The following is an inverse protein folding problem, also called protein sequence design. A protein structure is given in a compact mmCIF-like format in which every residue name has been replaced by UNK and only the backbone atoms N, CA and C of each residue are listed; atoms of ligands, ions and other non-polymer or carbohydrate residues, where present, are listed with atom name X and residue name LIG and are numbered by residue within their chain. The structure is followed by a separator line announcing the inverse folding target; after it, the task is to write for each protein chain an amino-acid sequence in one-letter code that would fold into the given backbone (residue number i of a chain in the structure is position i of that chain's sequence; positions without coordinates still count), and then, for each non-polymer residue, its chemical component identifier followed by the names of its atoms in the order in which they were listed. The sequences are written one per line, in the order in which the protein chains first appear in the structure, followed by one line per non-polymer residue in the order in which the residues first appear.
data_IF_043568452793
#
_entry.id   IF_043568452793
#
_cell.length_a   1.000
_cell.length_b   1.000
_cell.length_c   1.000
_cell.angle_alpha   90.00
_cell.angle_beta   90.00
_cell.angle_gamma   90.00
#
_symmetry.space_group_name_H-M   'P 1'
#
loop_
_entity.id
_entity.type
_entity.pdbx_description
1 polymer ?
#
# COMPACT_ATOMS: atom_id res chain seq x y z
N UNK A 1 -16.24 80.80 -3.57
CA UNK A 1 -16.28 79.67 -2.47
C UNK A 1 -15.59 78.52 -2.99
N UNK A 2 -14.35 77.82 -2.95
CA UNK A 2 -14.26 76.60 -3.29
C UNK A 2 -15.26 75.53 -4.07
N UNK A 3 -14.19 75.28 -5.22
CA UNK A 3 -14.40 74.17 -6.44
C UNK A 3 -13.93 72.92 -5.77
N UNK A 4 -14.69 72.02 -5.47
CA UNK A 4 -14.09 70.65 -5.14
C UNK A 4 -13.60 69.84 -6.06
N UNK A 5 -12.51 69.00 -6.42
CA UNK A 5 -11.78 68.72 -7.27
C UNK A 5 -12.47 67.71 -7.92
N UNK A 6 -12.71 66.72 -9.08
CA UNK A 6 -13.12 65.66 -9.51
C UNK A 6 -11.92 64.21 -9.30
N UNK A 7 -10.81 64.49 -8.69
CA UNK A 7 -9.51 63.69 -8.64
C UNK A 7 -9.72 62.67 -7.45
N UNK A 8 -10.44 62.78 -6.75
CA UNK A 8 -10.62 61.90 -5.10
C UNK A 8 -10.83 60.63 -5.61
N UNK A 9 -12.31 60.54 -6.54
CA UNK A 9 -13.26 59.54 -6.85
C UNK A 9 -12.55 58.20 -7.33
N UNK A 10 -11.38 58.66 -8.55
CA UNK A 10 -10.46 57.52 -8.98
C UNK A 10 -9.54 56.69 -8.34
N UNK A 11 -9.15 57.65 -7.08
CA UNK A 11 -8.24 56.46 -6.10
C UNK A 11 -8.87 55.00 -5.34
N UNK A 12 -9.65 55.51 -5.58
CA UNK A 12 -10.84 54.81 -4.28
C UNK A 12 -10.86 53.25 -5.32
N UNK A 13 -11.53 53.22 -6.07
CA UNK A 13 -12.18 51.64 -6.94
C UNK A 13 -10.80 51.21 -7.80
N UNK A 14 -9.50 51.60 -7.65
CA UNK A 14 -8.52 50.76 -7.92
C UNK A 14 -7.72 49.89 -6.98
N UNK A 15 -7.87 50.25 -5.56
CA UNK A 15 -7.28 49.40 -4.51
C UNK A 15 -7.90 48.14 -4.08
N UNK A 16 -9.48 47.81 -4.76
CA UNK A 16 -10.44 47.05 -4.36
C UNK A 16 -10.04 45.76 -5.87
N UNK A 17 -9.47 45.77 -6.58
CA UNK A 17 -9.43 44.79 -7.88
C UNK A 17 -8.25 44.09 -7.50
N UNK A 18 -7.44 44.31 -6.94
CA UNK A 18 -6.01 43.83 -5.68
C UNK A 18 -6.33 42.85 -5.29
N UNK A 19 -7.32 42.90 -3.95
CA UNK A 19 -7.77 42.00 -3.51
C UNK A 19 -8.57 40.78 -3.63
N UNK A 20 -8.78 40.76 -5.15
CA UNK A 20 -9.88 39.63 -5.21
C UNK A 20 -9.16 38.77 -6.35
N UNK A 21 -7.39 38.73 -6.44
CA UNK A 21 -6.86 37.96 -7.35
C UNK A 21 -6.06 36.14 -6.57
N UNK A 22 -6.61 36.46 -5.20
CA UNK A 22 -5.69 35.35 -4.04
C UNK A 22 -6.50 34.35 -3.47
N UNK A 23 -7.81 34.68 -3.64
CA UNK A 23 -8.75 33.79 -3.84
C UNK A 23 -9.16 32.46 -4.40
N UNK A 24 -8.23 32.07 -5.31
CA UNK A 24 -9.14 31.10 -6.90
C UNK A 24 -7.95 29.83 -6.48
N UNK A 25 -6.77 29.80 -5.75
CA UNK A 25 -5.95 28.95 -5.22
C UNK A 25 -6.05 27.81 -4.28
N UNK A 26 -7.65 27.98 -3.22
CA UNK A 26 -7.46 26.88 -2.44
C UNK A 26 -8.41 25.67 -3.02
N UNK A 27 -8.01 25.43 -4.66
CA UNK A 27 -8.95 24.05 -4.87
C UNK A 27 -8.11 23.01 -5.19
N UNK A 28 -7.25 22.41 -4.21
CA UNK A 28 -6.45 20.92 -4.33
C UNK A 28 -5.39 21.32 -3.08
N UNK A 29 -5.47 21.74 -2.48
CA UNK A 29 -4.09 21.71 -1.72
C UNK A 29 -3.66 20.18 -0.65
N UNK A 30 -4.44 19.13 -1.23
CA UNK A 30 -3.98 18.20 -0.65
C UNK A 30 -4.13 16.81 -1.33
N UNK A 31 -3.02 15.79 -1.45
CA UNK A 31 -2.79 14.79 -2.04
C UNK A 31 -3.26 13.69 -1.12
N UNK A 32 -4.40 12.87 -1.06
CA UNK A 32 -4.88 11.62 -0.83
C UNK A 32 -3.54 10.59 -0.86
N UNK A 33 -3.13 10.02 -0.02
CA UNK A 33 -2.85 9.05 -0.14
C UNK A 33 -3.64 7.28 0.52
N UNK A 34 -4.33 6.80 0.07
CA UNK A 34 -5.18 5.18 0.99
C UNK A 34 -4.47 4.37 1.54
N UNK A 35 -4.24 3.90 2.52
CA UNK A 35 -3.24 3.35 3.30
C UNK A 35 -4.34 1.86 3.60
N UNK A 36 -4.49 1.28 2.98
CA UNK A 36 -4.81 -0.21 2.81
C UNK A 36 -4.66 -1.61 3.25
N UNK A 37 -4.79 -2.04 4.53
CA UNK A 37 -4.83 -3.21 4.97
C UNK A 37 -5.45 -3.08 6.35
N UNK A 38 -4.75 -4.55 6.67
CA UNK A 38 -6.11 -4.86 8.40
C UNK A 38 -5.66 -4.00 9.55
N UNK A 39 -6.90 -3.42 9.89
CA UNK A 39 -6.64 -2.91 11.08
C UNK A 39 -7.69 -3.14 11.87
N UNK A 40 -8.38 -4.63 11.16
CA UNK A 40 -9.09 -5.42 12.81
C UNK A 40 -8.36 -6.76 12.60
N UNK A 41 -9.30 -7.38 13.03
CA UNK A 41 -8.69 -8.73 12.81
C UNK A 41 -7.36 -9.37 13.41
N UNK A 42 -7.31 -10.46 13.32
CA UNK A 42 -6.10 -11.16 13.63
C UNK A 42 -5.35 -11.10 13.55
N UNK A 43 -4.57 -10.20 12.61
CA UNK A 43 -3.25 -9.61 11.95
C UNK A 43 -3.27 -8.12 12.27
N UNK A 44 -4.06 -7.39 12.60
CA UNK A 44 -4.41 -5.80 12.80
C UNK A 44 -2.96 -5.45 13.34
N UNK A 45 -2.28 -6.41 13.96
CA UNK A 45 -0.98 -5.64 14.61
C UNK A 45 0.44 -5.63 13.72
N UNK A 46 -0.11 -6.22 12.36
CA UNK A 46 1.15 -6.23 11.17
C UNK A 46 0.07 -4.74 10.38
N UNK A 47 -0.58 -4.58 10.09
CA UNK A 47 -1.13 -3.19 9.47
C UNK A 47 -1.25 -2.20 10.55
N UNK A 48 -1.03 -2.31 11.86
CA UNK A 48 -0.75 -1.12 12.76
C UNK A 48 0.72 -0.79 12.52
N UNK A 49 1.91 -2.24 12.26
CA UNK A 49 2.82 -1.31 11.67
C UNK A 49 3.00 -0.51 10.38
N UNK A 50 2.11 -1.06 9.68
CA UNK A 50 1.90 -0.43 8.24
C UNK A 50 1.57 0.77 8.30
N UNK A 51 0.56 1.23 8.83
CA UNK A 51 -0.03 2.29 9.18
C UNK A 51 0.81 3.25 10.26
N UNK A 52 1.42 3.08 10.85
CA UNK A 52 2.51 3.88 11.46
C UNK A 52 3.43 4.37 11.21
N UNK A 53 4.04 3.22 10.16
CA UNK A 53 5.19 3.90 9.33
C UNK A 53 5.07 4.50 8.13
N UNK A 54 3.80 4.40 7.58
CA UNK A 54 3.08 5.18 6.72
C UNK A 54 2.70 6.83 6.68
N UNK A 55 2.09 6.76 8.03
CA UNK A 55 1.66 8.21 8.56
C UNK A 55 2.66 9.26 8.94
N UNK A 56 4.18 8.17 9.91
CA UNK A 56 5.14 9.05 10.06
C UNK A 56 6.03 9.78 8.93
N UNK A 57 6.33 8.99 7.65
CA UNK A 57 6.63 9.28 6.27
C UNK A 57 6.07 10.54 6.28
N UNK A 58 4.76 10.84 6.22
CA UNK A 58 3.38 11.72 5.24
C UNK A 58 3.87 12.92 6.45
N UNK A 59 3.89 12.53 7.82
CA UNK A 59 3.47 13.79 8.73
C UNK A 59 5.29 14.55 8.64
N UNK A 60 6.37 13.67 8.27
CA UNK A 60 7.54 13.93 7.97
C UNK A 60 7.73 15.08 6.45
N UNK A 61 7.09 14.25 6.11
CA UNK A 61 6.94 15.22 4.21
C UNK A 61 6.42 16.57 4.20
N UNK A 62 4.93 16.54 5.15
CA UNK A 62 4.21 17.68 5.65
C UNK A 62 4.90 18.73 6.24
N UNK A 63 5.73 18.14 7.06
CA UNK A 63 6.85 19.05 8.21
C UNK A 63 7.77 19.90 7.18
N UNK A 64 8.29 18.75 6.00
CA UNK A 64 9.44 19.68 5.20
C UNK A 64 8.39 20.70 4.20
N UNK A 65 7.09 20.97 3.79
CA UNK A 65 6.02 21.67 2.83
C UNK A 65 5.08 20.93 2.41
N UNK A 66 5.73 19.47 2.01
CA UNK A 66 4.56 18.64 1.49
C UNK A 66 5.18 18.35 0.18
N UNK A 67 4.53 17.84 -0.97
CA UNK A 67 5.03 17.72 -2.14
C UNK A 67 4.60 18.32 -3.36
N UNK A 68 5.56 19.44 -3.70
CA UNK A 68 4.96 20.36 -5.14
C UNK A 68 4.41 21.81 -4.18
N UNK A 69 4.31 21.76 -2.17
CA UNK A 69 3.44 22.92 -1.68
C UNK A 69 1.94 22.24 -1.53
N UNK A 70 1.93 21.02 -1.56
CA UNK A 70 0.41 20.42 -1.17
C UNK A 70 0.95 19.58 -0.38
N UNK A 71 -0.13 19.44 0.55
CA UNK A 71 0.08 18.69 1.42
C UNK A 71 -0.42 17.28 1.27
N UNK A 72 0.01 16.03 2.09
CA UNK A 72 -0.53 14.92 2.19
C UNK A 72 -1.27 14.38 3.25
N UNK A 73 -2.69 13.98 2.69
CA UNK A 73 -3.24 13.23 3.35
C UNK A 73 -3.39 11.67 3.35
N UNK A 74 -2.85 11.05 4.55
CA UNK A 74 -3.27 9.95 4.75
C UNK A 74 -4.65 9.09 5.22
N UNK A 75 -5.22 8.39 4.08
CA UNK A 75 -6.44 7.99 4.31
C UNK A 75 -6.77 6.33 4.85
N UNK A 76 -6.81 5.85 5.70
CA UNK A 76 -6.85 4.89 6.32
C UNK A 76 -8.39 3.30 6.01
N UNK A 77 -8.18 2.60 5.05
CA UNK A 77 -9.07 1.63 4.68
C UNK A 77 -8.69 0.11 5.62
N UNK A 78 -9.42 -0.26 5.99
CA UNK A 78 -10.06 -1.77 6.82
C UNK A 78 -10.22 -2.94 6.10
N UNK A 79 -8.46 -3.60 5.58
CA UNK A 79 -9.24 -4.83 4.72
C UNK A 79 -9.61 -5.82 5.32
N UNK A 80 -9.17 -5.93 6.69
CA UNK A 80 -9.37 -6.93 7.61
C UNK A 80 -8.53 -8.08 7.15
N UNK A 81 -7.30 -8.06 5.87
CA UNK A 81 -6.79 -9.37 5.41
C UNK A 81 -8.22 -10.09 5.09
N UNK A 82 -8.97 -9.43 4.40
CA UNK A 82 -10.22 -10.29 3.76
C UNK A 82 -9.95 -10.04 1.84
N UNK A 83 -10.27 -10.92 1.19
CA UNK A 83 -10.17 -10.51 -0.21
C UNK A 83 -11.17 -10.01 -0.96
N UNK A 84 -12.60 -10.05 -0.12
CA UNK A 84 -13.66 -9.50 -0.93
C UNK A 84 -13.30 -8.65 -0.23
N UNK A 85 -13.54 -7.85 0.99
CA UNK A 85 -13.15 -6.58 1.78
C UNK A 85 -12.31 -5.46 1.27
N UNK A 86 -11.05 -6.23 0.57
CA UNK A 86 -10.13 -6.33 0.10
C UNK A 86 -10.61 -5.34 -1.38
N UNK A 87 -11.65 -6.14 -2.28
CA UNK A 87 -12.07 -5.50 -3.60
C UNK A 87 -13.32 -4.24 -3.42
N UNK A 88 -14.07 -4.20 -2.62
CA UNK A 88 -14.55 -2.95 -1.97
C UNK A 88 -13.81 -2.16 -1.48
N UNK A 89 -12.70 -1.83 -0.43
CA UNK A 89 -11.93 -0.97 0.11
C UNK A 89 -11.17 -0.28 -1.00
N UNK A 90 -11.08 -1.40 -2.40
CA UNK A 90 -10.28 -0.79 -4.19
C UNK A 90 -11.26 0.18 -4.41
N UNK A 91 -12.39 -0.56 -4.48
CA UNK A 91 -13.45 0.48 -5.44
C UNK A 91 -14.00 1.56 -4.69
N UNK A 92 -13.70 1.58 -3.24
CA UNK A 92 -14.17 3.04 -2.21
C UNK A 92 -12.96 3.55 -2.76
N UNK A 93 -11.78 3.45 -2.74
CA UNK A 93 -10.57 4.28 -3.25
C UNK A 93 -10.87 5.00 -4.53
N UNK A 94 -11.10 3.76 -5.51
CA UNK A 94 -11.36 4.49 -7.02
C UNK A 94 -13.12 5.62 -6.81
N UNK A 95 -13.67 5.17 -5.93
CA UNK A 95 -14.95 5.92 -5.75
C UNK A 95 -14.51 7.43 -5.13
N UNK A 96 -13.48 7.37 -4.39
CA UNK A 96 -12.86 8.84 -3.70
C UNK A 96 -12.19 9.37 -4.54
N UNK A 97 -11.90 8.67 -5.80
CA UNK A 97 -10.53 9.75 -6.65
C UNK A 97 -9.16 9.70 -6.02
N UNK A 98 -8.69 8.75 -4.93
CA UNK A 98 -7.52 8.27 -4.57
C UNK A 98 -6.79 7.70 -5.61
N UNK A 99 -5.73 8.24 -6.08
CA UNK A 99 -4.52 7.73 -7.19
C UNK A 99 -3.40 7.23 -6.97
N UNK A 100 -2.63 7.39 -5.08
CA UNK A 100 -1.79 6.95 -4.86
C UNK A 100 -2.78 5.53 -3.71
N UNK A 101 -1.71 4.49 -3.25
CA UNK A 101 -2.22 3.17 -2.46
C UNK A 101 -0.68 2.91 -2.11
N UNK A 102 -0.97 2.97 -0.55
CA UNK A 102 0.35 2.24 -0.02
C UNK A 102 -0.54 0.83 0.67
N UNK A 103 -0.65 -0.56 0.34
CA UNK A 103 -0.87 -1.52 0.64
C UNK A 103 -0.84 -2.46 -0.91
N UNK A 104 -1.97 -3.49 -0.46
CA UNK A 104 -2.42 -3.88 0.77
C UNK A 104 -1.92 -4.56 1.53
N UNK A 105 -1.96 -5.45 2.38
CA UNK A 105 -0.98 -6.10 3.54
C UNK A 105 -1.06 -7.47 2.98
N UNK A 106 -2.29 -8.51 3.05
CA UNK A 106 -1.60 -9.75 2.79
C UNK A 106 -1.89 -10.18 1.43
N UNK A 107 -1.07 -11.08 1.05
CA UNK A 107 -0.73 -11.38 -0.73
C UNK A 107 -2.48 -11.59 -1.27
N UNK A 108 -3.41 -12.19 -0.56
CA UNK A 108 -4.48 -12.96 -0.48
C UNK A 108 -5.57 -11.53 -0.81
N UNK A 109 -5.20 -10.50 -0.20
CA UNK A 109 -5.90 -9.32 -0.31
C UNK A 109 -5.52 -8.50 -1.25
N UNK A 110 -4.31 -8.54 -1.77
CA UNK A 110 -3.78 -7.52 -2.48
C UNK A 110 -3.49 -8.06 -4.02
N UNK A 111 -3.59 -9.45 -3.87
CA UNK A 111 -4.07 -9.79 -6.10
C UNK A 111 -5.13 -9.47 -6.67
N UNK A 112 -6.15 -9.54 -5.69
CA UNK A 112 -7.54 -9.05 -6.35
C UNK A 112 -7.40 -7.43 -6.30
N UNK A 113 -7.31 -7.19 -5.51
CA UNK A 113 -6.89 -5.65 -5.36
C UNK A 113 -6.21 -4.34 -6.28
N UNK A 114 -5.10 -5.32 -6.98
CA UNK A 114 -4.39 -4.93 -7.28
C UNK A 114 -4.77 -4.78 -9.11
N UNK A 115 -5.43 -5.94 -9.37
CA UNK A 115 -6.18 -5.71 -11.00
C UNK A 115 -6.88 -4.44 -11.60
N UNK A 116 -7.79 -3.80 -10.10
CA UNK A 116 -8.75 -2.43 -10.13
C UNK A 116 -7.69 -1.57 -10.40
N UNK A 117 -6.93 -1.21 -9.23
CA UNK A 117 -5.79 -0.51 -9.52
C UNK A 117 -5.41 -0.29 -10.98
N UNK A 118 -4.42 -1.32 -11.53
CA UNK A 118 -4.27 -1.39 -12.60
C UNK A 118 -5.17 -0.70 -13.69
N UNK A 119 -6.57 -1.18 -13.45
CA UNK A 119 -7.46 -0.53 -14.78
C UNK A 119 -8.02 0.00 -14.57
N UNK A 120 -7.61 1.04 -13.81
CA UNK A 120 -8.18 2.18 -13.28
C UNK A 120 -7.32 3.56 -12.97
N UNK A 121 -5.97 3.02 -13.10
CA UNK A 121 -4.43 3.63 -13.27
C UNK A 121 -4.04 4.18 -12.00
N UNK A 122 -4.59 3.31 -11.01
CA UNK A 122 -4.35 3.99 -9.41
C UNK A 122 -2.62 3.68 -9.13
N UNK A 123 -2.13 4.10 -8.53
CA UNK A 123 -0.63 3.80 -8.48
C UNK A 123 -0.83 3.07 -6.70
N UNK A 124 0.07 1.74 -6.86
CA UNK A 124 -0.19 1.16 -5.79
C UNK A 124 1.19 0.24 -5.69
N UNK A 125 1.68 0.65 -4.14
CA UNK A 125 2.96 0.29 -4.12
C UNK A 125 2.44 -0.94 -2.12
N UNK A 126 2.90 -2.13 -2.54
CA UNK A 126 2.69 -3.13 -1.52
C UNK A 126 3.75 -3.31 -0.32
N UNK A 127 4.17 -2.81 0.69
CA UNK A 127 5.18 -2.82 1.63
C UNK A 127 5.36 -4.65 2.24
N UNK A 128 4.34 -5.05 1.95
CA UNK A 128 4.31 -6.35 2.85
C UNK A 128 3.78 -8.11 2.18
N UNK A 129 3.40 -7.42 0.85
CA UNK A 129 2.65 -8.92 0.07
C UNK A 129 3.79 -9.15 -0.77
N UNK A 130 4.18 -10.62 -0.25
CA UNK A 130 5.50 -11.34 -1.06
C UNK A 130 4.69 -12.36 -2.38
N UNK A 131 3.75 -12.96 -2.25
CA UNK A 131 3.59 -13.23 -3.29
C UNK A 131 3.98 -13.25 -4.51
N UNK A 132 4.80 -13.65 -5.08
CA UNK A 132 5.34 -13.19 -6.63
C UNK A 132 4.20 -12.79 -8.05
N UNK A 133 3.12 -13.22 -7.89
CA UNK A 133 2.36 -13.58 -8.43
C UNK A 133 1.59 -12.21 -8.82
N UNK A 134 1.88 -11.34 -7.71
CA UNK A 134 1.51 -9.76 -7.77
C UNK A 134 1.63 -9.30 -8.76
N UNK A 135 3.35 -9.08 -8.70
CA UNK A 135 4.33 -8.19 -9.82
C UNK A 135 4.80 -9.07 -11.14
N UNK A 136 4.44 -10.45 -11.04
CA UNK A 136 4.75 -11.14 -12.05
C UNK A 136 3.61 -10.54 -13.12
N UNK A 137 2.20 -9.63 -12.82
CA UNK A 137 1.02 -9.54 -14.17
C UNK A 137 1.87 -9.09 -14.80
N UNK A 138 2.75 -8.37 -14.86
CA UNK A 138 3.49 -7.32 -15.73
C UNK A 138 2.14 -5.46 -15.90
N UNK A 139 1.96 -5.44 -14.33
CA UNK A 139 1.10 -4.29 -14.27
C UNK A 139 1.98 -3.15 -14.19
N UNK A 140 1.43 -2.21 -14.94
CA UNK A 140 2.24 -1.06 -15.05
C UNK A 140 2.07 0.28 -13.37
N UNK A 141 1.05 0.23 -12.84
CA UNK A 141 0.74 0.66 -11.67
C UNK A 141 0.98 -0.49 -10.79
N UNK A 142 1.64 -1.26 -10.78
CA UNK A 142 1.65 -2.01 -9.28
C UNK A 142 3.05 -2.87 -8.91
N UNK A 143 3.82 -1.83 -7.53
CA UNK A 143 4.41 -2.24 -7.57
C UNK A 143 4.90 -2.48 -6.02
N UNK A 144 6.10 -3.19 -5.20
CA UNK A 144 6.72 -3.75 -4.31
C UNK A 144 7.46 -3.40 -3.17
N UNK A 145 7.81 -2.70 -1.94
CA UNK A 145 9.17 -3.01 -1.43
C UNK A 145 9.71 -3.62 -0.90
N UNK A 146 8.79 -5.57 -0.24
CA UNK A 146 9.19 -6.33 -0.06
C UNK A 146 9.79 -7.34 -1.12
N UNK A 147 10.76 -8.01 -0.59
CA UNK A 147 11.39 -9.52 -1.47
C UNK A 147 10.29 -10.05 -1.49
N UNK A 148 10.41 -11.31 -2.49
CA UNK A 148 9.39 -12.54 -3.22
C UNK A 148 9.43 -13.88 -1.95
N UNK A 149 8.32 -14.41 -2.42
CA UNK A 149 8.90 -15.90 -1.19
C UNK A 149 10.01 -17.01 -2.34
N UNK A 150 9.65 -16.56 -3.80
CA UNK A 150 9.99 -17.06 -4.35
C UNK A 150 11.78 -16.76 -4.46
N UNK A 151 12.08 -15.76 -3.54
CA UNK A 151 13.66 -15.35 -2.85
C UNK A 151 13.72 -16.15 -1.61
N UNK A 152 12.60 -15.18 -0.60
CA UNK A 152 12.58 -16.40 0.48
C UNK A 152 12.35 -17.23 0.57
N UNK A 153 11.93 -18.16 0.38
CA UNK A 153 11.34 -19.77 0.11
C UNK A 153 12.91 -20.57 0.11
N UNK A 154 13.72 -20.15 -0.87
CA UNK A 154 14.68 -20.72 -1.53
C UNK A 154 16.08 -20.24 -0.28
N UNK A 155 15.80 -19.05 0.21
CA UNK A 155 16.80 -18.90 1.21
C UNK A 155 16.65 -19.94 2.19
N UNK A 156 15.35 -20.15 3.39
CA UNK A 156 15.30 -20.85 4.32
C UNK A 156 15.48 -22.11 3.84
N UNK A 157 14.78 -22.94 2.72
CA UNK A 157 15.25 -24.02 2.47
C UNK A 157 16.71 -24.44 2.26
N UNK A 158 16.95 -23.37 1.26
CA UNK A 158 19.28 -23.88 1.40
C UNK A 158 19.54 -24.13 2.64
N UNK A 159 19.14 -23.39 3.98
CA UNK A 159 19.71 -23.14 5.17
C UNK A 159 19.09 -24.51 6.01
N UNK A 160 18.24 -24.74 6.10
CA UNK A 160 17.35 -26.28 6.04
C UNK A 160 18.07 -27.33 5.95
N UNK A 161 18.67 -27.20 4.08
CA UNK A 161 19.49 -28.66 3.81
C UNK A 161 20.76 -28.60 4.19
N UNK A 162 21.83 -27.37 4.57
CA UNK A 162 22.62 -27.25 4.45
C UNK A 162 23.69 -26.89 5.75
N UNK A 163 22.62 -26.68 6.25
CA UNK A 163 22.92 -25.81 7.78
C UNK A 163 21.69 -27.16 8.79
N UNK A 164 20.83 -27.09 8.93
CA UNK A 164 19.86 -27.95 10.02
C UNK A 164 20.00 -29.47 9.45
N UNK A 165 20.20 -29.67 8.46
CA UNK A 165 20.41 -31.28 7.97
C UNK A 165 19.57 -32.20 8.62
N UNK A 166 18.15 -31.84 8.64
CA UNK A 166 17.17 -32.70 9.75
C UNK A 166 16.83 -34.18 8.96
N UNK A 167 16.78 -35.02 9.70
CA UNK A 167 16.71 -36.82 9.54
C UNK A 167 15.57 -36.71 9.06
N UNK A 168 14.03 -35.54 9.22
CA UNK A 168 12.88 -35.80 8.78
C UNK A 168 12.57 -34.29 9.36
N UNK A 169 11.19 -34.64 7.92
CA UNK A 169 11.11 -32.44 7.65
C UNK A 169 9.54 -32.71 7.74
N UNK A 170 8.64 -32.10 8.35
CA UNK A 170 7.19 -31.43 7.85
C UNK A 170 7.65 -29.92 7.70
N UNK A 171 6.39 -30.00 6.73
CA UNK A 171 6.24 -28.78 6.13
C UNK A 171 4.87 -28.56 6.20
N UNK A 172 4.27 -27.07 7.16
CA UNK A 172 2.60 -26.82 7.53
C UNK A 172 2.44 -25.47 7.26
N UNK A 173 1.89 -24.97 6.51
CA UNK A 173 1.17 -23.69 6.12
C UNK A 173 -0.29 -23.12 6.53
N UNK A 174 -0.82 -22.24 6.43
CA UNK A 174 -2.31 -21.79 6.63
C UNK A 174 -3.18 -21.80 5.94
N UNK A 175 -2.74 -22.67 4.66
CA UNK A 175 -3.51 -22.65 3.10
C UNK A 175 -3.84 -21.25 2.98
N UNK A 176 -3.09 -20.16 3.34
CA UNK A 176 -3.15 -18.55 2.52
C UNK A 176 -2.24 -18.40 1.41
N UNK A 177 -2.42 -17.75 0.57
CA UNK A 177 -1.73 -17.37 -0.58
C UNK A 177 0.00 -16.66 -0.01
N UNK A 178 -0.11 -16.22 1.23
CA UNK A 178 1.30 -15.86 1.66
C UNK A 178 1.86 -17.43 1.72
N UNK A 179 1.21 -17.88 3.47
CA UNK A 179 1.58 -19.38 4.37
C UNK A 179 1.98 -19.96 2.67
N UNK A 180 0.87 -20.37 2.51
CA UNK A 180 1.05 -21.83 1.41
C UNK A 180 2.45 -21.79 0.11
N UNK A 181 1.96 -20.53 -0.43
CA UNK A 181 3.42 -19.40 -1.43
C UNK A 181 5.13 -19.64 -1.21
N UNK A 182 4.94 -19.24 0.37
CA UNK A 182 6.42 -19.63 0.75
C UNK A 182 6.97 -21.01 1.32
N UNK A 183 5.78 -21.82 1.72
CA UNK A 183 5.69 -23.41 2.16
C UNK A 183 6.13 -24.32 0.84
N UNK A 184 5.79 -23.77 -0.11
CA UNK A 184 5.63 -24.51 -1.89
C UNK A 184 6.88 -24.19 -1.90
N UNK A 185 7.70 -23.06 -1.94
CA UNK A 185 9.52 -22.89 -1.97
C UNK A 185 10.00 -23.08 -1.25
N UNK A 186 9.64 -23.54 0.20
CA UNK A 186 10.71 -24.16 0.59
C UNK A 186 10.83 -25.48 0.23
N UNK A 187 9.72 -26.55 0.22
CA UNK A 187 9.52 -27.64 -0.38
C UNK A 187 9.97 -28.19 -1.78
N UNK A 188 9.95 -27.32 -2.76
CA UNK A 188 10.79 -27.30 -3.68
C UNK A 188 12.36 -27.29 -3.69
N UNK A 189 12.68 -26.28 -2.87
CA UNK A 189 14.33 -26.26 -2.49
C UNK A 189 14.59 -27.45 -1.78
N UNK A 190 14.03 -27.75 -1.04
CA UNK A 190 14.53 -29.45 0.15
C UNK A 190 14.35 -29.85 -0.55
N UNK A 191 13.47 -30.58 -1.04
CA UNK A 191 13.58 -31.67 -2.45
C UNK A 191 14.61 -31.32 -3.41
N UNK A 192 14.43 -30.20 -4.11
CA UNK A 192 16.01 -30.29 -5.36
C UNK A 192 17.59 -30.54 -4.15
N UNK A 193 17.59 -30.48 -3.00
CA UNK A 193 18.58 -31.03 -1.99
C UNK A 193 18.67 -32.19 -1.82
N UNK A 194 17.67 -33.12 -2.22
CA UNK A 194 17.20 -34.34 -1.74
C UNK A 194 16.89 -34.74 -0.54
N UNK A 195 16.11 -33.98 0.28
CA UNK A 195 15.45 -34.23 1.61
C UNK A 195 13.99 -34.35 1.11
N UNK A 196 13.26 -35.16 1.66
CA UNK A 196 11.62 -35.41 1.25
C UNK A 196 11.17 -35.22 2.19
N UNK A 197 10.35 -33.96 2.73
CA UNK A 197 9.17 -33.90 3.80
C UNK A 197 8.78 -35.46 4.23
N UNK A 198 8.30 -35.49 5.13
CA UNK A 198 7.38 -36.50 5.25
C UNK A 198 6.07 -35.80 5.62
N UNK A 199 5.91 -34.73 5.40
CA UNK A 199 4.32 -34.03 5.76
C UNK A 199 4.32 -32.98 5.16
N UNK A 200 3.30 -32.51 4.23
CA UNK A 200 3.36 -30.72 3.73
C UNK A 200 1.84 -30.73 3.70
N UNK A 201 1.47 -30.03 5.09
CA UNK A 201 0.10 -29.85 4.96
C UNK A 201 -0.31 -28.48 5.46
N UNK A 202 -1.48 -28.60 5.13
CA UNK A 202 -2.26 -26.98 5.72
C UNK A 202 -3.01 -27.14 6.70
N UNK A 203 -3.16 -26.11 7.15
CA UNK A 203 -4.22 -25.77 8.24
C UNK A 203 -4.97 -25.17 8.52
N UNK A 204 -6.43 -24.83 8.84
CA UNK A 204 -6.90 -23.75 8.89
C UNK A 204 -6.62 -22.75 10.19
N UNK A 205 -6.81 -21.25 9.42
CA UNK A 205 -6.48 -20.28 11.03
C UNK A 205 -7.63 -20.20 11.59
N UNK A 206 -7.14 -20.47 12.87
CA UNK A 206 -7.97 -20.45 14.14
C UNK A 206 -8.38 -19.13 14.04
#
# INVERSE_FOLDING_TARGET
MKTFSRDVLSAAVTTIILGLGSAAHAAEDTIKIALAGPTTGPVAQYGDMQMMGAKMAVEQINAKGGVNGKKLEAVVMDDACEPKQAVAVANQIVNQKIKFVIGHLCSGSTQPASKLYEDEGIFMITPAATNPAITQQKYKMVFRTIGTDDQQGPTAGRYIANKVKPKKLAIIHDKQQYGEGIAKEVDKTVKAAGITPVLFEGINKG
#
